data_IF_192447936482
#
_entry.id   IF_192447936482
#
_cell.length_a   1.000
_cell.length_b   1.000
_cell.length_c   1.000
_cell.angle_alpha   90.00
_cell.angle_beta   90.00
_cell.angle_gamma   90.00
#
_symmetry.space_group_name_H-M   'P 1'
#
loop_
_entity.id
_entity.type
_entity.pdbx_description
1 polymer ?
#
# COMPACT_ATOMS: atom_id res chain seq x y z
N UNK A 1 -3.05 37.91 -34.01
CA UNK A 1 -2.68 36.80 -34.55
C UNK A 1 -1.74 35.36 -33.41
N UNK A 2 -0.70 35.96 -33.03
CA UNK A 2 0.34 35.14 -32.76
C UNK A 2 -0.18 34.57 -31.12
N UNK A 3 -0.97 35.75 -30.12
CA UNK A 3 -1.09 34.67 -28.65
C UNK A 3 -1.93 34.28 -29.09
N UNK A 4 -3.24 34.05 -30.00
CA UNK A 4 -4.14 33.38 -29.92
C UNK A 4 -3.24 31.51 -29.85
N UNK A 5 -2.22 31.94 -31.24
CA UNK A 5 -1.92 30.13 -31.46
C UNK A 5 -1.05 29.76 -30.27
N UNK A 6 -0.20 30.89 -29.38
CA UNK A 6 0.39 30.27 -28.19
C UNK A 6 -0.83 29.75 -27.44
N UNK A 7 -2.01 30.55 -27.08
CA UNK A 7 -2.80 30.11 -25.87
C UNK A 7 -3.45 28.28 -26.34
N UNK A 8 -3.71 28.50 -27.60
CA UNK A 8 -3.80 26.91 -28.30
C UNK A 8 -3.32 26.02 -27.94
N UNK A 9 -1.68 26.28 -28.06
CA UNK A 9 -0.95 25.42 -28.01
C UNK A 9 -0.67 25.20 -26.28
N UNK A 10 -0.96 26.02 -25.11
CA UNK A 10 -0.59 25.41 -23.57
C UNK A 10 -2.39 25.48 -22.86
N UNK A 11 -3.32 25.68 -23.72
CA UNK A 11 -4.50 24.97 -22.87
C UNK A 11 -4.45 23.19 -22.65
N UNK A 12 -4.02 22.85 -23.98
CA UNK A 12 -3.89 21.13 -24.13
C UNK A 12 -2.85 20.69 -22.64
N UNK A 13 -1.95 21.11 -22.55
CA UNK A 13 -0.80 20.85 -21.94
C UNK A 13 -1.41 21.05 -20.34
N UNK A 14 -2.20 22.55 -19.65
CA UNK A 14 -2.67 22.29 -18.76
C UNK A 14 -3.71 21.51 -18.49
N UNK A 15 -4.23 21.30 -19.24
CA UNK A 15 -5.39 20.00 -19.26
C UNK A 15 -4.96 19.18 -19.02
N UNK A 16 -3.70 18.66 -19.28
CA UNK A 16 -3.06 17.08 -19.27
C UNK A 16 -2.79 17.26 -18.12
N UNK A 17 -2.06 18.15 -17.13
CA UNK A 17 -1.54 18.67 -16.04
C UNK A 17 -2.64 18.51 -15.04
N UNK A 18 -3.62 19.05 -15.44
CA UNK A 18 -4.75 19.21 -14.16
C UNK A 18 -5.35 17.45 -14.17
N UNK A 19 -5.48 16.85 -15.04
CA UNK A 19 -6.05 15.88 -15.34
C UNK A 19 -4.97 14.34 -14.26
N UNK A 20 -3.97 15.10 -14.66
CA UNK A 20 -2.34 14.27 -13.85
C UNK A 20 -2.76 14.03 -12.44
N UNK A 21 -2.43 14.99 -11.98
CA UNK A 21 -2.71 16.06 -10.16
C UNK A 21 -4.29 15.47 -9.83
N UNK A 22 -5.04 15.50 -11.00
CA UNK A 22 -6.26 14.74 -10.21
C UNK A 22 -6.74 13.27 -9.85
N UNK A 23 -6.08 12.46 -10.75
CA UNK A 23 -5.60 11.09 -10.75
C UNK A 23 -4.90 10.39 -9.46
N UNK A 24 -3.88 11.62 -10.16
CA UNK A 24 -2.89 11.30 -8.44
C UNK A 24 -3.37 11.61 -7.21
N UNK A 25 -4.36 12.74 -6.71
CA UNK A 25 -4.71 13.31 -5.97
C UNK A 25 -5.96 12.04 -5.68
N UNK A 26 -6.98 11.46 -6.73
CA UNK A 26 -7.43 10.21 -6.03
C UNK A 26 -7.03 8.68 -5.75
N UNK A 27 -5.77 8.64 -6.35
CA UNK A 27 -5.18 7.53 -6.27
C UNK A 27 -4.58 7.52 -4.54
N UNK A 28 -4.07 9.00 -4.16
CA UNK A 28 -3.75 9.03 -2.27
C UNK A 28 -4.94 8.84 -2.19
N UNK A 29 -5.90 9.56 -1.90
CA UNK A 29 -7.27 9.67 -1.13
C UNK A 29 -7.85 8.18 -1.06
N UNK A 30 -7.55 7.40 -2.06
CA UNK A 30 -8.00 6.13 -2.14
C UNK A 30 -7.05 5.52 -1.11
N UNK A 31 -5.53 5.59 -1.02
CA UNK A 31 -5.06 4.99 -0.09
C UNK A 31 -5.09 5.28 1.12
N UNK A 32 -5.42 6.55 1.42
CA UNK A 32 -5.72 7.40 2.74
C UNK A 32 -7.19 6.86 3.32
N UNK A 33 -8.28 6.64 2.35
CA UNK A 33 -9.34 6.00 2.24
C UNK A 33 -9.57 4.50 2.66
N UNK A 34 -8.87 3.88 2.07
CA UNK A 34 -8.55 2.41 2.54
C UNK A 34 -7.68 1.68 3.61
N UNK A 35 -6.89 3.11 3.78
CA UNK A 35 -5.87 3.47 5.09
C UNK A 35 -6.46 3.35 6.13
N UNK A 36 -7.46 2.26 6.57
CA UNK A 36 -7.38 1.60 8.34
C UNK A 36 -7.42 2.81 8.87
N UNK A 37 -9.24 3.08 8.51
CA UNK A 37 -9.98 4.32 8.68
C UNK A 37 -10.88 3.64 10.10
N UNK A 38 -10.97 2.11 9.25
CA UNK A 38 -11.74 0.90 10.25
C UNK A 38 -10.76 0.63 11.81
N UNK A 39 -11.37 1.09 12.88
CA UNK A 39 -10.25 0.74 14.26
C UNK A 39 -9.99 -0.95 13.92
N UNK A 40 -9.37 -1.58 13.40
CA UNK A 40 -9.11 -3.14 13.50
C UNK A 40 -9.58 -3.58 15.00
N UNK A 41 -10.35 -4.68 14.84
CA UNK A 41 -11.01 -5.65 15.61
C UNK A 41 -9.70 -6.86 16.33
N UNK A 42 -9.94 -6.86 17.96
CA UNK A 42 -9.77 -8.09 18.10
C UNK A 42 -10.20 -9.46 18.07
N UNK A 43 -10.13 -10.39 17.75
CA UNK A 43 -11.27 -11.47 17.27
C UNK A 43 -10.14 -12.46 18.03
N UNK A 44 -10.87 -13.62 19.27
CA UNK A 44 -10.08 -14.68 19.63
C UNK A 44 -10.45 -15.68 18.71
N UNK A 45 -9.37 -16.17 18.12
CA UNK A 45 -9.37 -17.56 17.34
C UNK A 45 -8.37 -18.32 18.33
N UNK A 46 -9.41 -19.25 18.83
CA UNK A 46 -8.42 -20.77 19.06
C UNK A 46 -8.02 -19.80 20.63
N UNK A 47 -6.85 -20.06 20.53
CA UNK A 47 -5.99 -19.97 21.85
C UNK A 47 -5.60 -18.39 21.86
N UNK A 48 -5.06 -17.85 20.95
CA UNK A 48 -5.06 -16.36 20.29
C UNK A 48 -5.46 -15.23 19.67
N UNK A 49 -5.04 -14.25 20.53
CA UNK A 49 -5.96 -12.90 19.86
C UNK A 49 -5.29 -12.57 18.79
N UNK A 50 -6.35 -12.36 17.53
CA UNK A 50 -5.50 -12.10 16.31
C UNK A 50 -6.13 -10.59 16.21
N UNK A 51 -5.17 -9.50 15.25
CA UNK A 51 -5.68 -8.51 14.81
C UNK A 51 -6.34 -8.75 13.69
N UNK A 52 -7.72 -8.30 12.96
CA UNK A 52 -8.15 -8.40 11.63
C UNK A 52 -8.73 -7.06 11.56
N UNK A 53 -8.79 -6.67 10.41
CA UNK A 53 -9.25 -5.57 9.59
C UNK A 53 -8.36 -4.16 9.94
N UNK A 54 -7.69 -3.96 10.73
CA UNK A 54 -6.51 -2.38 10.67
C UNK A 54 -5.41 -2.68 10.44
N UNK A 55 -4.64 -1.67 9.95
CA UNK A 55 -3.39 -1.24 9.60
C UNK A 55 -2.40 -1.42 10.95
N UNK A 56 -1.59 -2.24 11.36
CA UNK A 56 -0.62 -1.67 12.68
C UNK A 56 0.66 -1.82 11.58
N UNK A 57 0.70 -0.42 12.73
CA UNK A 57 2.66 0.07 11.78
C UNK A 57 3.10 -1.07 12.97
N UNK A 58 4.49 -1.68 12.03
CA UNK A 58 5.50 -2.11 12.36
C UNK A 58 6.07 -1.93 13.50
N UNK A 59 6.74 -0.54 13.67
CA UNK A 59 7.54 0.76 14.65
C UNK A 59 6.65 0.07 15.67
N UNK A 60 5.44 0.16 16.28
CA UNK A 60 4.64 -0.05 17.30
C UNK A 60 4.62 -1.50 17.45
N UNK A 61 4.88 -2.19 16.63
CA UNK A 61 4.68 -4.21 17.02
C UNK A 61 6.29 -4.14 17.95
N UNK A 62 6.31 -4.83 19.01
CA UNK A 62 6.98 -5.29 19.70
C UNK A 62 7.79 -6.45 18.88
N UNK A 63 9.31 -6.76 19.23
CA UNK A 63 9.92 -7.40 18.38
C UNK A 63 9.84 -9.13 18.43
N UNK A 64 9.21 -9.66 16.94
CA UNK A 64 8.47 -10.72 16.76
C UNK A 64 9.38 -12.18 17.60
N UNK A 65 8.38 -12.66 18.47
CA UNK A 65 9.32 -13.52 19.27
C UNK A 65 10.03 -14.57 18.47
N UNK A 66 11.35 -14.78 18.56
CA UNK A 66 11.74 -16.05 17.34
C UNK A 66 11.32 -17.33 17.81
N UNK A 67 10.20 -17.48 17.55
CA UNK A 67 9.75 -19.23 17.60
C UNK A 67 10.54 -19.27 16.21
N UNK A 68 10.77 -21.02 16.48
CA UNK A 68 11.65 -21.30 15.25
C UNK A 68 11.00 -21.95 14.23
N UNK A 69 9.55 -21.39 13.97
CA UNK A 69 8.67 -21.36 13.31
C UNK A 69 9.21 -21.31 11.50
N UNK A 70 10.25 -20.14 11.51
CA UNK A 70 11.35 -19.88 10.50
C UNK A 70 12.05 -20.03 10.27
N UNK A 71 12.35 -21.68 10.87
CA UNK A 71 13.86 -22.25 10.32
C UNK A 71 13.51 -23.22 9.37
N UNK A 72 12.31 -24.20 9.49
CA UNK A 72 11.43 -25.04 8.50
C UNK A 72 11.36 -24.88 7.37
N UNK A 73 11.03 -23.67 6.82
CA UNK A 73 10.35 -23.10 5.17
C UNK A 73 11.44 -22.93 4.37
N UNK A 74 12.75 -22.17 5.08
CA UNK A 74 13.74 -21.45 3.95
C UNK A 74 14.80 -22.76 3.94
N UNK A 75 14.53 -23.41 4.37
CA UNK A 75 15.99 -24.80 3.52
C UNK A 75 14.84 -25.85 2.94
N UNK A 76 13.67 -25.37 2.70
CA UNK A 76 13.30 -26.34 1.83
C UNK A 76 13.02 -25.77 0.33
N UNK A 77 12.83 -24.41 0.07
CA UNK A 77 12.76 -23.50 -1.17
C UNK A 77 14.18 -23.36 -1.22
N UNK A 78 15.74 -23.83 -0.74
CA UNK A 78 16.83 -23.51 -0.74
C UNK A 78 17.03 -25.24 -1.60
N UNK A 79 16.29 -25.76 -1.16
CA UNK A 79 16.83 -27.14 -1.63
C UNK A 79 16.36 -27.60 -3.23
N UNK A 80 15.93 -26.90 -3.71
CA UNK A 80 14.64 -27.00 -5.04
C UNK A 80 15.95 -26.49 -6.23
N UNK A 81 17.19 -26.94 -6.13
CA UNK A 81 18.10 -26.74 -7.40
C UNK A 81 18.22 -27.94 -8.05
N UNK A 82 17.25 -27.47 -9.06
CA UNK A 82 16.72 -27.97 -10.23
C UNK A 82 17.99 -29.41 -11.07
N UNK A 83 17.43 -29.89 -11.77
CA UNK A 83 17.06 -31.26 -12.35
C UNK A 83 18.40 -32.34 -12.50
#
# INVERSE_FOLDING_TARGET
MALAQRVAAVVPLLAAVTTAVALTGAAFFTVAHAGCDEAGRFVRTGGSIEFVGGCVNGADLPAAPVTEAGVEDVDRFSGSQKP
#
